data_IF_423800027172
#
_entry.id   IF_423800027172
#
_cell.length_a   1.000
_cell.length_b   1.000
_cell.length_c   1.000
_cell.angle_alpha   90.00
_cell.angle_beta   90.00
_cell.angle_gamma   90.00
#
_symmetry.space_group_name_H-M   'P 1'
#
loop_
_entity.id
_entity.type
_entity.pdbx_description
1 polymer ?
#
# COMPACT_ATOMS: atom_id res chain seq x y z
N UNK A 1 -46.55 -16.66 -29.40
CA UNK A 1 -45.54 -17.20 -28.46
C UNK A 1 -43.96 -16.66 -29.57
N UNK A 2 -43.84 -17.65 -31.14
CA UNK A 2 -42.68 -17.60 -32.05
C UNK A 2 -41.95 -16.44 -31.79
N UNK A 3 -43.15 -15.01 -32.63
CA UNK A 3 -42.85 -13.85 -32.57
C UNK A 3 -42.07 -13.46 -31.42
N UNK A 4 -42.61 -13.75 -29.98
CA UNK A 4 -41.82 -12.78 -28.96
C UNK A 4 -40.65 -13.17 -28.55
N UNK A 5 -40.46 -14.81 -29.31
CA UNK A 5 -39.30 -15.38 -28.38
C UNK A 5 -38.29 -15.09 -29.70
N UNK A 6 -38.63 -14.36 -30.71
CA UNK A 6 -37.21 -14.14 -31.86
C UNK A 6 -36.93 -12.74 -31.41
N UNK A 7 -38.43 -11.64 -31.16
CA UNK A 7 -37.45 -10.49 -30.86
C UNK A 7 -37.10 -10.16 -29.54
N UNK A 8 -37.56 -11.21 -28.66
CA UNK A 8 -36.91 -11.11 -27.43
C UNK A 8 -34.88 -12.00 -27.51
N UNK A 9 -34.80 -12.82 -28.54
CA UNK A 9 -33.39 -13.35 -29.16
C UNK A 9 -32.61 -11.76 -29.71
N UNK A 10 -33.57 -10.69 -30.64
CA UNK A 10 -33.02 -10.07 -31.25
C UNK A 10 -32.67 -8.54 -29.89
N UNK A 11 -32.87 -8.68 -28.80
CA UNK A 11 -33.01 -7.90 -28.05
C UNK A 11 -32.01 -7.80 -26.92
N UNK A 12 -31.68 -9.85 -26.77
CA UNK A 12 -30.61 -10.08 -26.58
C UNK A 12 -29.30 -9.92 -27.45
N UNK A 13 -28.83 -10.09 -28.21
CA UNK A 13 -27.94 -9.48 -29.19
C UNK A 13 -27.66 -8.03 -28.92
N UNK A 14 -28.81 -6.87 -28.91
CA UNK A 14 -28.30 -5.85 -28.53
C UNK A 14 -27.96 -5.57 -27.45
N UNK A 15 -27.84 -6.10 -26.04
CA UNK A 15 -27.62 -6.42 -24.78
C UNK A 15 -28.52 -5.52 -23.98
N UNK A 16 -29.89 -5.62 -24.73
CA UNK A 16 -31.30 -5.06 -23.61
C UNK A 16 -31.69 -6.69 -23.15
N UNK A 17 -31.11 -6.32 -22.22
CA UNK A 17 -31.66 -7.94 -21.53
C UNK A 17 -32.93 -7.62 -20.56
N UNK A 18 -33.55 -6.30 -20.12
CA UNK A 18 -34.75 -5.49 -19.84
C UNK A 18 -35.94 -5.83 -20.73
N UNK A 19 -35.59 -5.35 -21.88
CA UNK A 19 -36.77 -5.77 -23.19
C UNK A 19 -36.41 -7.34 -23.48
N UNK A 20 -35.97 -7.97 -23.28
CA UNK A 20 -35.54 -9.15 -23.77
C UNK A 20 -36.58 -10.06 -23.22
N UNK A 21 -36.40 -9.98 -21.56
CA UNK A 21 -37.19 -10.34 -20.34
C UNK A 21 -38.53 -10.28 -20.50
N UNK A 22 -39.34 -9.07 -20.96
CA UNK A 22 -40.24 -8.91 -20.98
C UNK A 22 -41.30 -9.28 -22.00
N UNK A 23 -40.61 -9.77 -23.44
CA UNK A 23 -41.14 -10.45 -24.54
C UNK A 23 -40.75 -12.22 -23.86
N UNK A 24 -40.14 -12.33 -23.70
CA UNK A 24 -39.52 -13.79 -23.17
C UNK A 24 -40.56 -14.16 -21.88
N UNK A 25 -40.87 -13.28 -21.35
CA UNK A 25 -42.08 -13.86 -20.59
C UNK A 25 -43.55 -13.81 -21.14
N UNK A 26 -43.92 -13.28 -22.08
CA UNK A 26 -45.00 -13.10 -22.41
C UNK A 26 -44.81 -14.36 -23.49
N UNK A 27 -43.76 -14.79 -24.25
CA UNK A 27 -43.98 -15.64 -24.59
C UNK A 27 -43.99 -17.25 -24.10
N UNK A 28 -43.57 -17.42 -22.82
CA UNK A 28 -43.69 -18.04 -21.83
C UNK A 28 -45.52 -18.05 -21.32
N UNK A 29 -45.98 -17.14 -20.95
CA UNK A 29 -47.75 -17.32 -20.84
C UNK A 29 -48.52 -18.19 -21.57
N UNK A 30 -48.01 -17.37 -23.16
CA UNK A 30 -48.77 -18.15 -24.05
C UNK A 30 -48.19 -19.26 -24.51
N UNK A 31 -47.09 -20.49 -24.52
CA UNK A 31 -46.97 -21.48 -24.49
C UNK A 31 -47.10 -22.26 -23.25
N UNK A 32 -47.45 -22.01 -21.88
CA UNK A 32 -47.87 -22.97 -21.17
C UNK A 32 -49.34 -22.69 -21.03
N UNK A 33 -50.32 -21.99 -21.97
CA UNK A 33 -51.49 -21.49 -22.06
C UNK A 33 -51.62 -23.05 -22.95
N UNK A 34 -51.07 -23.30 -24.31
CA UNK A 34 -50.87 -24.48 -24.74
C UNK A 34 -50.09 -25.92 -25.02
N UNK A 35 -50.22 -26.00 -23.30
CA UNK A 35 -49.30 -27.14 -22.65
C UNK A 35 -48.17 -27.63 -23.19
N UNK A 36 -47.43 -26.81 -23.51
CA UNK A 36 -46.21 -27.22 -24.42
C UNK A 36 -44.80 -26.95 -23.63
N UNK A 37 -44.87 -27.96 -22.81
CA UNK A 37 -43.79 -28.40 -21.74
C UNK A 37 -42.15 -27.92 -21.66
N UNK A 38 -41.76 -28.53 -23.06
CA UNK A 38 -40.56 -28.63 -23.80
C UNK A 38 -40.04 -27.57 -24.57
N UNK A 39 -40.91 -26.19 -25.03
CA UNK A 39 -40.90 -25.09 -25.48
C UNK A 39 -40.69 -23.80 -24.39
N UNK A 40 -41.61 -24.25 -23.09
CA UNK A 40 -41.96 -23.70 -21.92
C UNK A 40 -40.38 -23.62 -20.89
N UNK A 41 -39.66 -24.87 -20.97
CA UNK A 41 -38.84 -25.31 -20.31
C UNK A 41 -37.40 -24.28 -21.30
N UNK A 42 -37.36 -24.31 -22.88
CA UNK A 42 -36.49 -23.70 -23.49
C UNK A 42 -36.56 -22.18 -23.27
N UNK A 43 -37.98 -21.94 -23.27
CA UNK A 43 -38.08 -19.79 -23.24
C UNK A 43 -37.41 -19.83 -21.41
N UNK A 44 -38.15 -20.53 -20.45
CA UNK A 44 -37.64 -20.45 -18.80
C UNK A 44 -36.07 -20.51 -18.76
N UNK A 45 -35.03 -21.24 -19.79
CA UNK A 45 -33.98 -21.04 -19.80
C UNK A 45 -33.43 -19.58 -20.48
N UNK A 46 -34.04 -18.85 -21.31
CA UNK A 46 -33.99 -17.48 -21.91
C UNK A 46 -34.25 -16.62 -20.53
N UNK A 47 -35.14 -16.89 -19.71
CA UNK A 47 -35.71 -16.14 -19.49
C UNK A 47 -34.48 -16.10 -17.71
N UNK A 48 -34.00 -16.98 -17.40
CA UNK A 48 -32.97 -17.33 -16.21
C UNK A 48 -31.71 -16.20 -16.52
N UNK A 49 -31.11 -16.55 -18.12
CA UNK A 49 -30.42 -15.62 -18.48
C UNK A 49 -30.27 -14.12 -18.53
N UNK A 50 -31.83 -13.69 -18.88
CA UNK A 50 -32.08 -12.37 -19.06
C UNK A 50 -32.01 -11.99 -17.50
N UNK A 51 -32.30 -12.56 -17.00
CA UNK A 51 -32.59 -12.35 -14.97
C UNK A 51 -30.87 -12.16 -14.59
N UNK A 52 -30.01 -13.21 -14.96
CA UNK A 52 -28.89 -13.17 -14.58
C UNK A 52 -28.03 -11.85 -14.88
N UNK A 53 -28.28 -11.35 -16.31
CA UNK A 53 -27.36 -10.25 -16.71
C UNK A 53 -28.05 -8.85 -16.32
N UNK A 54 -29.30 -9.10 -15.52
CA UNK A 54 -30.08 -7.90 -14.84
C UNK A 54 -29.79 -7.57 -13.93
N UNK A 55 -28.37 -8.91 -12.86
CA UNK A 55 -28.15 -8.83 -11.24
C UNK A 55 -29.41 -9.45 -10.21
N UNK A 56 -30.00 -10.25 -11.06
CA UNK A 56 -31.45 -10.87 -10.11
C UNK A 56 -31.31 -12.50 -10.51
N UNK A 57 -29.87 -12.78 -9.32
CA UNK A 57 -29.36 -14.37 -9.05
C UNK A 57 -30.18 -14.82 -8.84
N UNK A 58 -31.24 -15.18 -7.81
CA UNK A 58 -32.29 -15.36 -7.29
C UNK A 58 -33.49 -15.75 -7.95
N UNK A 59 -33.45 -14.68 -9.16
CA UNK A 59 -34.74 -14.27 -9.98
C UNK A 59 -34.38 -15.55 -10.77
N UNK A 60 -33.07 -15.87 -11.11
CA UNK A 60 -32.75 -16.69 -12.24
C UNK A 60 -32.73 -18.34 -12.18
N UNK A 61 -32.20 -18.24 -10.67
CA UNK A 61 -32.07 -19.54 -9.90
C UNK A 61 -33.66 -20.45 -9.93
N UNK A 62 -34.65 -19.44 -9.73
CA UNK A 62 -36.47 -19.56 -9.53
C UNK A 62 -36.50 -20.14 -11.09
N UNK A 63 -36.65 -19.21 -12.20
CA UNK A 63 -36.50 -19.53 -13.34
C UNK A 63 -36.19 -20.83 -13.97
N UNK A 64 -34.44 -21.04 -13.99
CA UNK A 64 -34.23 -22.80 -13.99
C UNK A 64 -34.74 -23.77 -13.09
N UNK A 65 -35.43 -23.40 -11.73
CA UNK A 65 -36.08 -24.13 -11.42
C UNK A 65 -37.44 -24.98 -11.53
N UNK A 66 -38.50 -23.43 -12.05
CA UNK A 66 -39.55 -23.45 -13.27
C UNK A 66 -39.14 -24.34 -14.35
N UNK A 67 -38.00 -24.26 -15.47
CA UNK A 67 -37.75 -24.53 -15.97
C UNK A 67 -37.74 -26.86 -15.96
N UNK A 68 -37.04 -26.71 -15.27
CA UNK A 68 -36.83 -27.99 -14.94
C UNK A 68 -38.12 -28.69 -14.07
N UNK A 69 -39.38 -28.29 -14.03
CA UNK A 69 -40.33 -28.71 -13.19
C UNK A 69 -41.27 -29.04 -14.37
N UNK A 70 -41.24 -28.21 -15.73
CA UNK A 70 -41.91 -28.26 -16.68
C UNK A 70 -41.17 -29.66 -17.51
N UNK A 71 -39.50 -29.40 -17.65
CA UNK A 71 -38.89 -30.33 -18.16
C UNK A 71 -37.78 -31.28 -17.26
N UNK A 72 -37.94 -32.15 -17.09
CA UNK A 72 -36.93 -32.36 -16.13
C UNK A 72 -34.84 -33.13 -16.58
N UNK A 73 -35.86 -33.26 -17.93
CA UNK A 73 -34.28 -33.87 -18.78
C UNK A 73 -33.70 -32.95 -19.51
N UNK A 74 -34.26 -31.44 -19.52
CA UNK A 74 -33.75 -30.02 -19.72
C UNK A 74 -32.09 -30.13 -20.10
N UNK A 75 -31.29 -30.38 -20.44
CA UNK A 75 -30.34 -30.46 -20.96
C UNK A 75 -29.70 -28.64 -20.88
N UNK A 76 -30.36 -27.80 -20.99
CA UNK A 76 -29.86 -26.53 -21.01
C UNK A 76 -30.06 -26.01 -20.16
N UNK A 77 -30.96 -26.43 -19.20
CA UNK A 77 -31.72 -25.40 -17.67
C UNK A 77 -30.71 -26.36 -16.68
N UNK A 78 -30.26 -28.09 -16.82
CA UNK A 78 -29.68 -28.50 -15.77
C UNK A 78 -28.49 -27.91 -16.44
N UNK A 79 -27.58 -27.44 -17.75
CA UNK A 79 -26.08 -26.78 -17.37
C UNK A 79 -26.09 -25.46 -17.07
N UNK A 80 -26.91 -24.98 -17.18
CA UNK A 80 -27.43 -23.80 -16.37
C UNK A 80 -27.22 -23.71 -14.50
N UNK A 81 -28.21 -24.84 -14.66
CA UNK A 81 -28.27 -24.66 -12.66
C UNK A 81 -27.10 -24.84 -12.46
N UNK A 82 -25.87 -26.12 -13.30
CA UNK A 82 -24.58 -26.13 -12.51
C UNK A 82 -23.78 -24.86 -12.55
N UNK A 83 -24.11 -23.70 -14.03
CA UNK A 83 -23.36 -22.88 -13.90
C UNK A 83 -23.88 -21.87 -13.20
N UNK A 84 -24.72 -21.65 -12.53
CA UNK A 84 -25.99 -20.70 -11.33
C UNK A 84 -24.84 -21.03 -9.71
N UNK A 85 -24.59 -22.47 -9.96
CA UNK A 85 -24.00 -22.77 -8.78
C UNK A 85 -22.24 -22.86 -8.76
N UNK A 86 -21.73 -22.49 -10.25
CA UNK A 86 -20.66 -22.39 -10.22
C UNK A 86 -19.94 -21.19 -9.68
N UNK A 87 -21.18 -19.97 -10.09
CA UNK A 87 -20.93 -18.44 -10.26
C UNK A 87 -21.15 -18.23 -8.31
N UNK A 88 -21.82 -18.57 -7.74
CA UNK A 88 -21.84 -18.77 -6.04
C UNK A 88 -20.61 -19.11 -5.76
N UNK A 89 -20.19 -20.62 -6.15
CA UNK A 89 -19.29 -21.43 -5.63
C UNK A 89 -17.31 -20.11 -5.74
N UNK A 90 -17.74 -19.65 -6.60
CA UNK A 90 -16.90 -18.83 -7.00
C UNK A 90 -16.40 -17.76 -6.09
N UNK A 91 -17.77 -16.34 -6.26
CA UNK A 91 -17.96 -15.68 -5.09
C UNK A 91 -18.05 -16.11 -3.47
N UNK A 92 -18.39 -17.40 -3.18
CA UNK A 92 -17.83 -17.47 -1.58
C UNK A 92 -16.68 -18.08 -1.11
N UNK A 93 -15.81 -18.52 -2.55
CA UNK A 93 -14.50 -18.51 -2.79
C UNK A 93 -13.82 -17.36 -2.59
N UNK A 94 -14.30 -16.46 -2.61
CA UNK A 94 -13.83 -15.21 -2.73
C UNK A 94 -13.83 -14.56 -1.52
N UNK A 95 -14.87 -14.65 -1.32
CA UNK A 95 -15.39 -14.36 -0.06
C UNK A 95 -14.49 -14.82 1.76
N UNK A 96 -14.38 -15.97 1.34
CA UNK A 96 -13.63 -16.74 2.31
C UNK A 96 -12.17 -16.48 2.12
N UNK A 97 -11.53 -16.70 1.08
CA UNK A 97 -10.12 -16.32 0.49
C UNK A 97 -9.57 -14.76 1.31
N UNK A 98 -10.89 -13.73 1.12
CA UNK A 98 -10.50 -12.56 1.57
C UNK A 98 -10.74 -12.21 3.29
N UNK A 99 -11.71 -12.81 4.06
CA UNK A 99 -11.68 -12.85 5.11
C UNK A 99 -10.16 -14.46 5.85
N UNK A 100 -9.57 -14.85 5.41
CA UNK A 100 -8.46 -15.38 5.55
C UNK A 100 -7.33 -14.64 5.29
N UNK A 101 -7.34 -13.53 4.31
CA UNK A 101 -6.34 -12.64 3.79
C UNK A 101 -5.30 -13.69 2.61
N UNK A 102 -5.90 -14.27 2.03
CA UNK A 102 -5.44 -15.36 1.15
C UNK A 102 -5.53 -14.73 -0.48
N UNK A 103 -4.83 -13.33 -0.63
CA UNK A 103 -5.05 -12.08 -1.54
C UNK A 103 -4.89 -13.02 -2.77
N UNK A 104 -4.25 -13.89 -3.04
CA UNK A 104 -3.45 -14.97 -4.78
C UNK A 104 -4.66 -15.55 -4.73
N UNK A 105 -5.60 -16.26 -3.74
CA UNK A 105 -6.93 -17.44 -3.88
C UNK A 105 -7.78 -16.74 -4.65
N UNK A 106 -7.57 -15.31 -3.66
CA UNK A 106 -9.02 -14.37 -3.80
C UNK A 106 -9.24 -13.88 -5.63
N UNK A 107 -7.54 -13.56 -5.93
CA UNK A 107 -7.65 -13.22 -7.15
C UNK A 107 -7.79 -13.89 -8.04
N UNK A 108 -7.66 -15.28 -8.12
CA UNK A 108 -7.99 -16.64 -8.91
C UNK A 108 -9.62 -16.73 -8.70
N UNK A 109 -10.26 -16.47 -7.38
CA UNK A 109 -12.03 -16.79 -7.11
C UNK A 109 -12.36 -15.71 -8.47
N UNK A 110 -12.15 -14.61 -8.23
CA UNK A 110 -12.58 -13.27 -8.77
C UNK A 110 -12.41 -13.49 -10.15
N UNK A 111 -11.20 -13.74 -10.80
CA UNK A 111 -11.06 -13.79 -12.42
C UNK A 111 -12.03 -15.13 -12.60
N UNK A 112 -11.94 -16.34 -12.12
CA UNK A 112 -13.00 -17.32 -12.23
C UNK A 112 -14.34 -16.92 -12.47
N UNK A 113 -14.91 -15.53 -11.30
CA UNK A 113 -16.31 -15.56 -10.93
C UNK A 113 -16.14 -14.55 -12.13
N UNK A 114 -15.63 -13.72 -12.71
CA UNK A 114 -15.56 -13.16 -13.86
C UNK A 114 -15.78 -13.07 -15.44
N UNK A 115 -15.28 -14.85 -15.13
CA UNK A 115 -15.10 -15.08 -16.36
C UNK A 115 -16.51 -16.15 -16.48
N UNK A 116 -16.81 -16.27 -14.81
CA UNK A 116 -18.06 -16.93 -15.11
C UNK A 116 -19.49 -15.94 -15.53
N UNK A 117 -19.16 -14.97 -15.88
CA UNK A 117 -20.05 -13.83 -15.88
C UNK A 117 -20.02 -13.89 -17.61
N UNK A 118 -18.81 -13.48 -18.19
CA UNK A 118 -18.12 -13.13 -19.14
C UNK A 118 -18.69 -14.62 -20.52
N UNK A 119 -18.30 -16.05 -20.38
CA UNK A 119 -18.82 -16.80 -21.03
C UNK A 119 -20.64 -16.99 -21.18
N UNK A 120 -21.13 -16.75 -20.37
CA UNK A 120 -22.68 -16.64 -20.58
C UNK A 120 -23.38 -14.38 -21.16
N UNK A 121 -21.92 -14.25 -21.41
CA UNK A 121 -22.65 -13.15 -22.28
C UNK A 121 -23.11 -11.52 -21.43
N UNK A 122 -23.26 -12.23 -20.01
CA UNK A 122 -23.81 -11.25 -19.22
C UNK A 122 -23.10 -10.24 -18.79
N UNK A 123 -23.14 -9.34 -18.30
CA UNK A 123 -22.68 -7.72 -17.40
C UNK A 123 -22.14 -8.16 -16.02
N UNK A 124 -21.03 -8.48 -15.58
CA UNK A 124 -20.45 -8.57 -14.29
C UNK A 124 -21.12 -7.65 -13.24
N UNK A 125 -21.34 -7.97 -12.32
CA UNK A 125 -22.30 -6.87 -10.96
C UNK A 125 -20.85 -6.18 -10.86
N UNK A 126 -21.54 -4.73 -10.47
CA UNK A 126 -20.87 -4.09 -10.07
C UNK A 126 -20.07 -4.55 -8.88
N UNK A 127 -20.38 -4.65 -7.74
CA UNK A 127 -20.06 -5.08 -6.49
C UNK A 127 -19.06 -6.44 -7.29
N UNK A 128 -18.85 -7.39 -8.25
CA UNK A 128 -17.79 -8.27 -8.36
C UNK A 128 -16.65 -7.15 -9.05
N UNK A 129 -17.25 -6.24 -9.52
CA UNK A 129 -15.77 -5.14 -10.70
C UNK A 129 -15.43 -4.39 -9.38
N UNK A 130 -16.27 -4.14 -8.19
CA UNK A 130 -15.47 -3.28 -7.28
C UNK A 130 -14.28 -4.25 -6.38
N UNK A 131 -14.51 -4.91 -5.90
CA UNK A 131 -13.43 -6.36 -5.72
C UNK A 131 -12.16 -6.13 -6.43
N UNK A 132 -11.97 -6.19 -7.63
CA UNK A 132 -10.96 -5.94 -8.61
C UNK A 132 -9.96 -5.10 -7.54
N UNK A 133 -10.79 -4.09 -7.22
CA UNK A 133 -10.17 -2.07 -6.92
C UNK A 133 -9.47 -3.17 -5.55
N UNK A 134 -10.32 -3.37 -4.34
CA UNK A 134 -9.98 -4.08 -3.24
C UNK A 134 -8.69 -5.14 -3.23
N UNK A 135 -8.73 -5.93 -4.38
CA UNK A 135 -7.45 -6.76 -4.60
C UNK A 135 -6.38 -5.79 -5.08
N UNK A 136 -6.60 -5.01 -5.90
CA UNK A 136 -5.37 -4.03 -6.10
C UNK A 136 -4.70 -3.07 -4.81
N UNK A 137 -5.48 -2.86 -3.82
CA UNK A 137 -5.43 -2.04 -2.73
C UNK A 137 -4.45 -3.29 -1.62
N UNK A 138 -5.08 -4.62 -1.90
CA UNK A 138 -4.55 -5.30 -0.89
C UNK A 138 -2.97 -5.83 -1.65
N UNK A 139 -2.83 -5.75 -2.62
CA UNK A 139 -1.71 -5.83 -3.55
C UNK A 139 -0.53 -4.58 -3.73
N UNK A 140 -0.83 -3.59 -2.62
CA UNK A 140 -0.34 -2.26 -3.06
C UNK A 140 -0.09 -1.94 -4.14
N UNK A 141 -0.90 -1.90 -5.10
CA UNK A 141 -0.97 -1.34 -6.52
C UNK A 141 -1.92 -0.38 -6.64
N UNK A 142 -1.77 0.65 -6.40
CA UNK A 142 -2.57 1.82 -6.13
C UNK A 142 -2.80 2.76 -7.02
N UNK A 143 -1.97 3.19 -8.31
CA UNK A 143 -2.21 3.59 -9.65
C UNK A 143 -3.47 2.99 -9.95
N UNK A 144 -3.49 1.41 -9.89
CA UNK A 144 -4.34 0.77 -11.14
C UNK A 144 -5.83 0.59 -9.66
N UNK A 145 -5.37 0.97 -8.99
CA UNK A 145 -6.82 0.94 -7.53
C UNK A 145 -7.79 2.02 -7.97
N UNK A 146 -6.83 2.83 -8.23
CA UNK A 146 -7.62 4.55 -8.62
C UNK A 146 -8.10 4.25 -9.77
N UNK A 147 -7.26 4.30 -10.74
CA UNK A 147 -7.99 3.98 -12.55
C UNK A 147 -9.14 3.42 -12.07
N UNK A 148 -9.32 1.86 -11.79
CA UNK A 148 -10.40 0.90 -11.49
C UNK A 148 -11.56 1.79 -11.00
N UNK A 149 -11.25 2.26 -9.64
CA UNK A 149 -12.45 3.05 -8.88
C UNK A 149 -12.88 4.50 -9.95
N UNK A 150 -12.12 5.29 -10.59
CA UNK A 150 -11.95 6.11 -11.71
C UNK A 150 -12.84 5.58 -12.38
N UNK A 151 -12.87 4.54 -13.25
CA UNK A 151 -13.62 3.90 -14.19
C UNK A 151 -15.13 3.62 -13.76
N UNK A 152 -14.90 2.96 -12.51
CA UNK A 152 -16.30 2.43 -12.05
C UNK A 152 -16.94 3.67 -12.13
N UNK A 153 -16.36 4.30 -11.40
CA UNK A 153 -17.29 6.16 -10.68
C UNK A 153 -18.00 6.64 -11.89
N UNK A 154 -17.36 6.31 -12.94
CA UNK A 154 -18.06 7.44 -14.28
C UNK A 154 -19.30 6.43 -14.86
N UNK A 155 -18.60 5.11 -15.15
CA UNK A 155 -19.69 4.09 -14.94
C UNK A 155 -21.05 4.03 -14.27
N UNK A 156 -20.93 3.99 -12.81
CA UNK A 156 -21.88 4.06 -11.82
C UNK A 156 -22.26 4.59 -10.53
N UNK A 157 -22.05 6.37 -11.20
CA UNK A 157 -21.53 7.44 -10.47
C UNK A 157 -22.43 7.34 -8.54
N UNK A 158 -23.75 6.71 -8.95
CA UNK A 158 -24.42 6.51 -8.21
C UNK A 158 -24.56 5.25 -7.13
N UNK A 159 -23.68 4.47 -7.53
CA UNK A 159 -23.84 3.02 -6.93
C UNK A 159 -22.78 3.19 -5.49
N UNK A 160 -23.19 3.16 -4.75
CA UNK A 160 -22.67 2.76 -3.24
C UNK A 160 -21.57 2.25 -2.88
N UNK A 161 -21.32 0.89 -3.78
CA UNK A 161 -19.97 -0.10 -3.60
C UNK A 161 -19.32 1.03 -4.33
N UNK A 162 -19.35 1.35 -5.22
CA UNK A 162 -18.83 2.03 -5.85
C UNK A 162 -18.05 3.62 -5.46
N UNK A 163 -19.01 4.20 -4.48
CA UNK A 163 -18.50 5.34 -3.85
C UNK A 163 -18.04 5.16 -2.25
N UNK A 164 -18.39 4.05 -1.99
CA UNK A 164 -17.53 3.45 -0.84
C UNK A 164 -15.78 3.07 -1.29
N UNK A 165 -15.99 1.98 -2.39
CA UNK A 165 -14.76 1.80 -2.93
C UNK A 165 -13.82 3.05 -3.31
N UNK A 166 -14.18 3.74 -3.96
CA UNK A 166 -13.44 4.78 -4.30
C UNK A 166 -13.18 6.44 -2.99
N UNK A 167 -14.22 5.90 -2.19
CA UNK A 167 -13.49 6.73 -1.07
C UNK A 167 -12.38 6.02 -0.16
N UNK A 168 -12.80 4.81 0.04
CA UNK A 168 -11.47 4.11 0.48
C UNK A 168 -10.14 4.34 -0.02
N UNK A 169 -10.12 3.95 -1.35
CA UNK A 169 -9.13 4.06 -1.89
C UNK A 169 -8.34 5.16 -2.11
N UNK A 170 -9.27 6.81 -1.85
CA UNK A 170 -8.52 8.23 -2.10
C UNK A 170 -8.33 8.31 -0.35
N UNK A 171 -8.63 7.93 0.69
CA UNK A 171 -8.25 7.93 1.75
C UNK A 171 -6.91 7.02 2.06
N UNK A 172 -7.01 6.18 1.59
CA UNK A 172 -5.37 4.63 1.71
C UNK A 172 -4.30 5.76 0.48
N UNK A 173 -4.80 6.26 -0.23
CA UNK A 173 -3.80 6.92 -1.06
C UNK A 173 -3.19 8.51 -0.68
N UNK A 174 -4.21 8.74 0.77
CA UNK A 174 -4.06 10.33 1.04
C UNK A 174 -4.76 11.45 0.27
N UNK A 175 -5.59 11.17 -0.14
CA UNK A 175 -6.42 12.55 -0.91
C UNK A 175 -7.79 12.08 -0.16
N UNK A 176 -7.37 12.68 1.48
CA UNK A 176 -8.31 13.15 2.43
C UNK A 176 -9.78 13.76 2.07
N UNK A 177 -9.18 14.84 1.27
CA UNK A 177 -10.07 16.17 1.46
C UNK A 177 -11.02 15.42 -0.10
N UNK A 178 -10.85 14.83 -0.92
CA UNK A 178 -11.97 14.08 -2.20
C UNK A 178 -12.23 13.28 -1.43
N UNK A 179 -11.72 11.79 -0.46
CA UNK A 179 -12.18 11.43 0.50
C UNK A 179 -13.61 11.94 0.75
N UNK A 180 -13.19 12.53 1.58
CA UNK A 180 -14.72 12.88 2.98
C UNK A 180 -15.52 14.12 1.95
N UNK A 181 -14.96 14.32 0.71
CA UNK A 181 -16.50 15.10 -0.09
C UNK A 181 -16.95 13.70 -1.11
N UNK A 182 -16.65 12.97 -1.29
CA UNK A 182 -16.89 11.93 -2.23
C UNK A 182 -17.46 11.18 -0.92
N UNK A 183 -17.71 10.79 0.24
CA UNK A 183 -18.25 10.11 1.76
C UNK A 183 -19.38 11.09 1.77
N UNK A 184 -19.37 12.25 2.03
CA UNK A 184 -20.43 13.46 2.40
C UNK A 184 -21.45 12.90 1.13
N UNK A 185 -20.87 13.51 -0.42
CA UNK A 185 -21.99 13.20 -1.04
C UNK A 185 -22.33 11.97 -1.28
N UNK A 186 -22.12 10.50 -1.17
CA UNK A 186 -22.77 9.14 -0.54
C UNK A 186 -23.61 9.49 -0.15
N UNK A 187 -23.33 10.08 1.31
CA UNK A 187 -24.09 9.93 2.67
C UNK A 187 -25.66 10.88 2.09
N UNK A 188 -25.50 11.93 1.70
CA UNK A 188 -26.59 12.29 0.42
C UNK A 188 -27.21 11.39 0.33
N UNK A 189 -27.30 10.66 -0.47
CA UNK A 189 -27.96 9.13 -1.60
C UNK A 189 -28.20 8.29 -0.84
N UNK A 190 -27.59 7.98 0.55
CA UNK A 190 -27.75 6.77 1.43
C UNK A 190 -27.67 7.40 3.11
N UNK A 191 -28.28 8.25 3.57
CA UNK A 191 -28.04 8.91 4.94
C UNK A 191 -28.19 7.53 5.81
N UNK A 192 -28.65 6.01 6.42
CA UNK A 192 -28.52 5.57 6.77
C UNK A 192 -27.06 4.03 6.20
N UNK A 193 -26.25 4.26 5.36
CA UNK A 193 -24.91 3.55 4.85
C UNK A 193 -24.27 3.70 6.05
N UNK A 194 -24.05 2.48 7.15
CA UNK A 194 -22.83 2.29 8.24
C UNK A 194 -21.43 2.78 7.95
N UNK A 195 -21.70 1.46 6.77
CA UNK A 195 -19.53 1.42 5.97
C UNK A 195 -19.19 2.78 5.64
N UNK A 196 -20.27 3.73 5.00
CA UNK A 196 -19.82 4.78 4.44
C UNK A 196 -19.52 6.07 5.60
N UNK A 197 -20.88 6.02 6.57
CA UNK A 197 -20.41 6.43 8.17
C UNK A 197 -19.22 6.51 8.76
N UNK A 198 -18.57 5.10 8.64
CA UNK A 198 -17.37 4.40 9.52
C UNK A 198 -16.10 5.10 8.99
N UNK A 199 -16.11 5.16 7.34
CA UNK A 199 -14.88 5.45 6.68
C UNK A 199 -15.29 6.75 6.75
N UNK A 200 -16.36 7.91 6.90
CA UNK A 200 -16.15 9.30 6.77
C UNK A 200 -15.67 9.42 8.17
N UNK A 201 -16.27 9.46 8.70
CA UNK A 201 -15.46 9.85 10.25
C UNK A 201 -14.13 9.32 10.52
N UNK A 202 -13.47 8.17 10.19
CA UNK A 202 -11.75 7.65 10.15
C UNK A 202 -11.35 8.80 8.94
N UNK A 203 -11.77 9.11 8.28
CA UNK A 203 -11.19 10.57 7.43
C UNK A 203 -11.05 11.39 7.80
N UNK A 204 -12.20 12.08 8.33
CA UNK A 204 -12.19 13.22 8.60
C UNK A 204 -11.57 13.37 10.27
N UNK A 205 -11.12 12.29 10.78
CA UNK A 205 -10.61 12.47 12.32
C UNK A 205 -9.04 12.34 11.94
N UNK A 206 -8.23 11.59 11.05
CA UNK A 206 -7.42 11.44 10.49
C UNK A 206 -6.65 12.91 10.03
N UNK A 207 -7.72 13.50 8.85
CA UNK A 207 -7.34 14.81 8.81
C UNK A 207 -7.23 15.82 9.51
N UNK A 208 -8.21 15.79 10.90
CA UNK A 208 -8.23 16.78 11.46
C UNK A 208 -6.69 16.53 12.48
N UNK A 209 -6.77 15.20 13.15
CA UNK A 209 -5.18 14.83 13.70
C UNK A 209 -3.74 15.18 13.11
N UNK A 210 -4.22 15.20 11.29
CA UNK A 210 -2.80 15.47 10.19
C UNK A 210 -2.69 16.78 10.89
N UNK A 211 -3.32 17.79 10.79
CA UNK A 211 -3.52 19.08 10.58
C UNK A 211 -3.10 19.98 11.93
N UNK A 212 -3.50 19.29 13.05
CA UNK A 212 -3.36 19.47 14.47
C UNK A 212 -1.89 19.36 14.75
N UNK A 213 -1.06 18.04 14.13
CA UNK A 213 0.28 17.33 14.43
C UNK A 213 0.99 18.60 13.26
N UNK A 214 0.21 18.97 12.40
CA UNK A 214 1.29 19.89 11.17
C UNK A 214 1.67 21.18 12.31
N UNK A 215 0.52 21.98 12.76
CA UNK A 215 0.47 22.60 13.66
C UNK A 215 1.28 23.13 14.67
N UNK A 216 1.20 22.28 15.92
CA UNK A 216 2.15 21.81 16.91
C UNK A 216 3.84 21.84 16.09
N UNK A 217 4.26 21.14 15.07
CA UNK A 217 4.97 21.08 14.42
C UNK A 217 5.77 22.40 14.16
N UNK A 218 4.65 23.15 13.76
CA UNK A 218 5.52 24.41 12.87
C UNK A 218 5.66 25.51 14.51
N UNK A 219 4.76 25.29 15.22
CA UNK A 219 4.93 26.00 16.66
C UNK A 219 6.34 25.20 17.52
N UNK A 220 6.98 24.85 16.96
CA UNK A 220 8.24 23.33 17.79
C UNK A 220 7.64 23.02 18.90
N UNK A 221 6.70 22.48 19.01
CA UNK A 221 5.93 21.61 20.15
C UNK A 221 5.74 20.17 19.54
N UNK A 222 7.53 19.79 19.14
CA UNK A 222 7.10 18.22 19.13
C UNK A 222 6.65 16.91 19.11
N UNK A 223 6.47 17.51 20.69
CA UNK A 223 6.03 16.03 21.84
C UNK A 223 4.35 16.06 21.45
N UNK A 224 3.70 17.35 21.42
CA UNK A 224 2.44 17.06 20.77
C UNK A 224 2.24 16.88 19.21
N UNK A 225 3.27 17.56 18.27
CA UNK A 225 2.86 16.69 17.10
C UNK A 225 3.45 15.57 16.48
N UNK A 226 4.00 14.64 17.76
CA UNK A 226 3.90 13.50 17.54
C UNK A 226 2.91 12.71 18.36
N UNK A 227 2.24 12.76 19.19
CA UNK A 227 1.03 12.50 19.72
C UNK A 227 -0.08 12.37 18.80
N UNK A 228 -0.07 13.56 17.88
CA UNK A 228 -1.40 13.62 16.82
C UNK A 228 -1.13 12.67 15.90
N UNK A 229 -0.10 12.86 15.29
CA UNK A 229 0.88 11.81 14.62
C UNK A 229 0.65 10.40 15.01
N UNK A 230 1.07 9.59 15.58
CA UNK A 230 0.44 8.61 16.62
C UNK A 230 -0.90 8.13 16.61
N UNK A 231 -1.74 9.38 16.94
CA UNK A 231 -3.30 8.87 16.70
C UNK A 231 -3.97 8.78 15.64
N UNK A 232 -3.21 9.38 14.85
CA UNK A 232 -3.76 9.57 13.32
C UNK A 232 -2.92 8.27 12.68
N UNK A 233 -1.78 7.75 13.08
CA UNK A 233 -1.70 6.31 12.49
C UNK A 233 -2.66 5.03 13.09
N UNK A 234 -3.23 5.56 13.92
CA UNK A 234 -4.27 4.70 15.03
C UNK A 234 -5.38 4.20 14.22
N UNK A 235 -5.56 5.33 12.87
CA UNK A 235 -6.34 5.30 12.31
C UNK A 235 -6.48 5.11 11.01
N UNK A 236 -5.25 4.52 10.81
CA UNK A 236 -4.68 3.81 9.58
C UNK A 236 -3.74 2.59 9.66
N UNK A 237 -4.50 1.79 10.33
CA UNK A 237 -3.30 0.35 10.86
C UNK A 237 -3.14 -0.26 9.67
N UNK A 238 -1.96 -1.01 10.00
CA UNK A 238 -1.10 -1.46 9.15
C UNK A 238 -1.78 -2.95 8.56
N UNK A 239 -2.92 -2.94 8.31
CA UNK A 239 -3.70 -4.37 8.08
C UNK A 239 -3.62 -4.37 6.35
N UNK A 240 -3.08 -5.93 6.32
CA UNK A 240 -2.99 -6.42 5.01
C UNK A 240 -4.01 -6.21 4.08
N UNK A 241 -5.61 -6.20 4.47
CA UNK A 241 -6.58 -5.97 3.56
C UNK A 241 -6.59 -4.70 3.07
N UNK A 242 -5.77 -3.23 3.81
CA UNK A 242 -5.86 -2.07 3.50
C UNK A 242 -4.65 -2.00 2.53
N UNK A 243 -3.87 -3.22 2.43
CA UNK A 243 -2.41 -3.04 1.79
C UNK A 243 -1.59 -1.98 2.36
N UNK A 244 -1.71 -2.29 4.02
CA UNK A 244 -0.56 -2.10 5.00
C UNK A 244 -0.92 -0.10 5.53
N UNK A 245 -2.46 -0.04 4.99
CA UNK A 245 -2.52 1.34 5.28
C UNK A 245 -2.30 2.39 4.15
N UNK A 246 -1.49 1.84 3.08
CA UNK A 246 -1.09 2.82 1.84
C UNK A 246 0.04 4.29 1.79
N UNK A 247 0.01 4.46 1.18
CA UNK A 247 0.52 5.92 0.77
C UNK A 247 0.50 7.10 2.28
N UNK A 248 -0.87 6.64 2.65
CA UNK A 248 -1.20 7.63 3.33
C UNK A 248 -0.68 7.85 4.56
N UNK A 249 -0.36 5.93 5.16
CA UNK A 249 0.43 5.55 6.17
C UNK A 249 1.88 5.33 6.32
N UNK A 250 2.25 5.37 5.18
CA UNK A 250 3.62 5.81 4.66
C UNK A 250 3.97 7.63 5.27
N UNK A 251 3.47 8.20 4.42
CA UNK A 251 3.51 9.99 4.70
C UNK A 251 3.02 10.29 6.17
N UNK A 252 2.11 9.51 7.16
CA UNK A 252 2.05 9.86 8.33
C UNK A 252 3.46 9.15 9.50
N UNK A 253 3.69 7.91 9.17
CA UNK A 253 5.00 7.94 9.34
C UNK A 253 6.45 8.54 9.00
N UNK A 254 6.46 8.95 8.18
CA UNK A 254 7.76 10.18 7.55
C UNK A 254 7.66 11.43 8.63
N UNK A 255 6.30 11.71 8.83
CA UNK A 255 5.91 12.70 9.63
C UNK A 255 6.27 12.54 11.02
N UNK A 256 6.19 11.50 11.40
CA UNK A 256 6.55 10.69 12.75
C UNK A 256 7.72 10.61 13.08
N UNK A 257 8.78 10.39 12.44
CA UNK A 257 9.90 10.10 12.27
C UNK A 257 10.77 11.19 12.39
N UNK A 258 10.40 12.63 11.34
CA UNK A 258 10.54 13.62 11.78
C UNK A 258 10.26 14.11 13.10
N UNK A 259 9.64 14.40 13.75
CA UNK A 259 9.33 14.35 15.23
C UNK A 259 9.73 13.60 16.13
N UNK A 260 10.59 12.26 15.64
CA UNK A 260 11.11 12.04 16.48
C UNK A 260 12.77 11.92 16.55
N UNK A 261 12.82 12.52 14.97
CA UNK A 261 14.27 13.33 14.63
C UNK A 261 14.80 14.56 15.74
N UNK A 262 13.66 15.28 15.84
CA UNK A 262 13.19 16.75 16.59
C UNK A 262 13.76 16.43 17.79
N UNK A 263 12.83 15.31 18.68
CA UNK A 263 13.03 14.86 19.65
C UNK A 263 13.84 13.95 19.92
N UNK A 264 15.23 14.31 19.25
CA UNK A 264 16.46 13.50 19.12
C UNK A 264 16.32 11.61 19.50
N UNK A 265 15.15 10.87 19.19
CA UNK A 265 15.20 10.01 19.37
C UNK A 265 15.37 9.42 18.14
N UNK A 266 16.61 9.11 17.72
CA UNK A 266 16.92 8.59 16.60
C UNK A 266 16.53 6.98 15.95
N UNK A 267 16.32 6.12 17.25
CA UNK A 267 16.52 4.90 17.17
C UNK A 267 14.79 4.54 16.46
N UNK A 268 13.67 5.20 17.43
CA UNK A 268 12.55 5.26 16.71
C UNK A 268 12.28 5.33 15.38
N UNK A 269 12.93 6.59 15.52
CA UNK A 269 12.83 7.64 14.03
C UNK A 269 13.04 6.43 12.94
N UNK A 270 13.85 5.73 12.97
CA UNK A 270 14.89 4.90 12.49
C UNK A 270 13.46 3.79 11.99
N UNK A 271 12.67 3.07 13.31
CA UNK A 271 12.38 2.49 13.16
C UNK A 271 10.75 2.35 12.08
N UNK A 272 10.59 4.05 12.49
CA UNK A 272 9.27 4.89 12.15
C UNK A 272 9.36 5.16 10.41
N UNK A 273 10.94 5.51 9.94
CA UNK A 273 10.95 5.59 8.61
C UNK A 273 10.94 4.76 7.87
N UNK A 274 11.62 3.19 8.35
CA UNK A 274 11.41 2.08 7.90
C UNK A 274 10.71 1.44 7.69
N UNK A 275 10.11 1.71 8.74
CA UNK A 275 7.97 1.26 8.21
C UNK A 275 7.33 1.99 6.86
N UNK A 276 8.12 3.16 7.04
CA UNK A 276 7.36 4.07 5.53
C UNK A 276 7.93 3.56 4.25
N UNK A 277 9.25 3.48 4.15
CA UNK A 277 9.88 2.78 3.15
C UNK A 277 9.72 1.11 2.63
N UNK A 278 9.67 0.77 3.71
CA UNK A 278 8.76 -0.68 3.43
C UNK A 278 7.30 -0.72 2.87
N UNK A 279 6.70 0.43 2.68
CA UNK A 279 5.30 0.72 1.80
C UNK A 279 5.50 1.55 0.94
N UNK A 280 6.32 2.48 0.54
CA UNK A 280 6.60 3.08 -0.33
C UNK A 280 8.16 3.51 -0.46
N UNK A 281 8.38 2.70 -0.95
CA UNK A 281 10.38 2.88 -1.33
C UNK A 281 11.23 4.16 -2.58
N UNK A 282 10.03 4.55 -3.17
CA UNK A 282 10.21 5.67 -3.53
C UNK A 282 9.57 7.78 -3.06
N UNK A 283 9.33 7.12 -1.65
CA UNK A 283 9.00 8.30 -1.32
C UNK A 283 10.21 9.34 -0.40
N UNK A 284 10.48 10.19 -1.50
CA UNK A 284 11.57 10.68 -1.02
C UNK A 284 12.09 11.75 -0.01
N UNK A 285 10.77 11.95 0.96
CA UNK A 285 11.23 12.68 2.07
C UNK A 285 11.45 11.52 3.15
N UNK A 286 10.69 10.28 3.16
CA UNK A 286 11.24 9.20 4.37
C UNK A 286 12.79 8.75 4.09
N UNK A 287 13.65 9.09 2.71
CA UNK A 287 15.30 8.42 2.42
C UNK A 287 15.55 9.97 2.74
N UNK A 288 14.85 11.40 2.78
CA UNK A 288 15.21 12.29 3.49
C UNK A 288 15.79 12.40 4.86
N UNK A 289 14.63 12.29 5.36
CA UNK A 289 14.45 12.14 7.19
C UNK A 289 15.26 10.83 7.53
N UNK A 290 15.33 9.53 6.60
CA UNK A 290 16.28 8.25 7.24
C UNK A 290 18.23 8.86 6.87
N UNK A 291 18.21 9.52 6.22
CA UNK A 291 19.59 10.33 5.69
C UNK A 291 19.48 11.58 7.20
N UNK A 292 19.13 11.94 7.60
CA UNK A 292 19.03 13.13 8.77
C UNK A 292 19.14 12.44 9.94
N UNK A 293 18.53 10.92 10.05
CA UNK A 293 18.56 10.47 11.70
C UNK A 293 19.81 9.41 11.44
N UNK A 294 20.33 8.89 9.84
CA UNK A 294 21.93 8.52 9.76
C UNK A 294 23.33 9.83 10.52
N UNK A 295 23.17 10.62 9.94
CA UNK A 295 23.88 11.87 9.55
C UNK A 295 24.04 12.26 11.29
N UNK A 296 22.78 12.11 12.19
CA UNK A 296 22.59 12.60 12.90
C UNK A 296 23.51 11.24 14.04
N UNK A 297 23.22 10.00 13.78
CA UNK A 297 24.26 9.43 14.37
C UNK A 297 25.53 8.54 14.12
N UNK A 298 26.43 9.78 12.94
CA UNK A 298 27.35 9.34 12.49
C UNK A 298 27.57 8.93 11.67
N UNK A 299 26.57 8.40 10.86
CA UNK A 299 26.50 6.99 9.63
C UNK A 299 26.60 8.42 8.48
N UNK A 300 27.95 8.41 8.10
CA UNK A 300 27.96 9.62 6.80
C UNK A 300 27.75 8.58 5.62
N UNK A 301 28.04 7.66 5.52
CA UNK A 301 28.29 6.90 4.27
C UNK A 301 26.94 6.67 4.24
N UNK A 302 25.88 6.08 5.40
CA UNK A 302 24.88 5.35 4.80
C UNK A 302 23.73 6.31 4.64
N UNK A 303 23.92 7.86 5.08
CA UNK A 303 23.42 9.15 5.22
C UNK A 303 23.81 9.62 3.64
N UNK A 304 25.27 9.43 3.21
CA UNK A 304 24.91 9.64 1.78
C UNK A 304 23.97 9.48 0.66
N UNK A 305 24.34 8.07 0.89
CA UNK A 305 23.39 6.67 0.11
C UNK A 305 21.88 7.06 -0.01
N UNK A 306 21.53 7.45 1.46
CA UNK A 306 19.78 7.89 1.28
C UNK A 306 19.73 9.70 0.97
N UNK A 307 20.84 10.31 1.20
CA UNK A 307 19.99 11.62 0.65
C UNK A 307 19.71 11.79 -0.98
N UNK A 308 21.57 10.47 -1.76
CA UNK A 308 21.43 10.61 -3.09
C UNK A 308 20.22 9.90 -3.35
N UNK A 309 19.45 8.72 -3.13
CA UNK A 309 18.05 8.11 -2.86
C UNK A 309 16.89 9.05 -2.96
N UNK A 310 17.13 10.36 -1.72
CA UNK A 310 16.00 10.77 -1.87
C UNK A 310 16.25 11.91 -3.33
N UNK A 311 17.23 12.26 -3.66
CA UNK A 311 17.55 12.90 -4.85
C UNK A 311 17.17 12.98 -6.23
N UNK A 312 17.15 11.16 -6.18
CA UNK A 312 16.98 10.74 -7.55
C UNK A 312 15.38 10.86 -7.58
N UNK A 313 14.76 10.40 -5.57
CA UNK A 313 13.41 10.16 -6.26
C UNK A 313 12.26 11.32 -6.19
N UNK A 314 13.45 12.87 -5.58
CA UNK A 314 12.51 14.23 -5.29
C UNK A 314 12.18 14.27 -7.42
N UNK A 315 13.60 13.97 -8.05
CA UNK A 315 13.52 14.21 -9.54
C UNK A 315 12.11 13.68 -10.46
N UNK A 316 12.63 12.78 -10.08
CA UNK A 316 11.08 12.16 -10.41
C UNK A 316 10.00 12.40 -10.52
N UNK A 317 9.53 12.20 -9.04
CA UNK A 317 8.68 12.79 -9.05
C UNK A 317 8.55 14.36 -8.41
N UNK A 318 8.44 15.03 -9.73
CA UNK A 318 8.10 16.60 -9.98
C UNK A 318 6.82 17.45 -9.12
N UNK A 319 6.30 16.39 -9.22
CA UNK A 319 4.81 16.67 -8.55
C UNK A 319 4.41 17.12 -7.22
N UNK A 320 5.55 16.15 -6.38
CA UNK A 320 5.70 15.91 -4.85
C UNK A 320 6.78 16.99 -4.52
N UNK A 321 7.93 17.59 -5.01
CA UNK A 321 8.92 17.65 -4.80
C UNK A 321 9.28 19.26 -4.77
N UNK A 322 9.05 20.37 -4.12
CA UNK A 322 9.58 21.61 -4.71
C UNK A 322 10.93 22.09 -5.13
N UNK A 323 11.25 23.11 -5.79
CA UNK A 323 12.30 23.41 -5.71
C UNK A 323 13.56 24.09 -4.31
N UNK A 324 12.88 24.40 -3.38
CA UNK A 324 13.25 23.82 -1.96
C UNK A 324 13.95 23.24 -1.66
N UNK A 325 12.86 22.10 -1.68
CA UNK A 325 13.21 21.00 -1.44
C UNK A 325 14.51 20.14 -1.39
N UNK A 326 14.59 20.15 -2.76
CA UNK A 326 15.92 19.58 -3.58
C UNK A 326 17.09 20.30 -3.35
N UNK A 327 17.08 22.06 -3.10
CA UNK A 327 18.02 22.60 -2.82
C UNK A 327 18.51 22.20 -1.17
N UNK A 328 17.52 21.56 -0.27
CA UNK A 328 18.05 20.76 1.33
C UNK A 328 18.79 20.18 0.62
N UNK A 329 17.98 18.99 0.10
CA UNK A 329 18.86 17.11 0.20
C UNK A 329 19.81 17.45 -0.55
N UNK A 330 20.35 18.44 -1.25
CA UNK A 330 21.66 18.79 -1.91
C UNK A 330 22.51 19.26 -0.85
N UNK A 331 21.92 20.08 0.11
CA UNK A 331 22.95 20.93 1.17
C UNK A 331 23.69 19.77 2.11
N UNK A 332 22.02 19.01 2.57
CA UNK A 332 22.26 17.71 3.69
C UNK A 332 23.64 16.97 2.82
N UNK A 333 23.32 16.67 1.39
CA UNK A 333 24.36 15.38 0.91
C UNK A 333 25.92 16.08 0.83
N UNK A 334 26.00 17.18 0.54
CA UNK A 334 26.87 18.14 0.86
C UNK A 334 27.87 17.98 2.12
N UNK A 335 27.17 18.48 3.06
CA UNK A 335 27.65 18.02 4.60
C UNK A 335 27.90 16.85 4.92
N UNK A 336 27.39 15.68 4.67
CA UNK A 336 27.16 14.58 4.74
C UNK A 336 28.98 13.87 3.89
N UNK A 337 28.41 14.21 2.69
CA UNK A 337 30.12 14.22 2.01
C UNK A 337 31.25 15.39 2.65
N UNK A 338 31.50 16.31 3.56
CA UNK A 338 32.20 16.50 3.98
C UNK A 338 32.48 16.50 5.32
N UNK A 339 31.92 15.75 5.85
CA UNK A 339 31.86 15.11 7.64
C UNK A 339 32.30 13.85 7.07
N UNK A 340 32.08 12.95 5.77
CA UNK A 340 32.76 11.25 5.70
C UNK A 340 34.11 12.15 5.37
N UNK A 341 34.49 13.07 4.36
CA UNK A 341 35.77 13.14 3.94
C UNK A 341 36.56 13.49 5.12
N UNK A 342 36.09 14.30 6.01
CA UNK A 342 36.57 15.02 7.46
C UNK A 342 36.65 13.54 8.12
N UNK A 343 36.33 12.50 8.40
CA UNK A 343 36.13 11.05 9.35
C UNK A 343 37.35 10.58 8.43
N UNK A 344 37.22 10.53 7.28
CA UNK A 344 37.92 9.18 6.76
C UNK A 344 39.64 10.32 6.53
N UNK A 345 39.42 11.39 6.59
CA UNK A 345 40.88 12.38 6.52
C UNK A 345 41.89 12.27 7.93
N UNK A 346 40.40 12.64 8.79
CA UNK A 346 41.25 12.39 10.40
C UNK A 346 41.68 11.02 10.43
N UNK A 347 43.29 10.41 10.29
CA UNK A 347 43.54 9.07 10.12
C UNK A 347 43.02 8.22 11.03
N UNK A 348 42.24 7.03 10.92
CA UNK A 348 41.49 6.57 11.84
C UNK A 348 42.08 6.18 13.10
N UNK A 349 41.76 6.98 13.86
CA UNK A 349 41.74 7.12 15.15
C UNK A 349 41.51 6.27 16.01
N UNK A 350 42.14 4.65 15.78
CA UNK A 350 41.59 3.91 16.59
C UNK A 350 41.35 4.12 17.85
N UNK A 351 42.23 4.82 19.05
CA UNK A 351 42.60 5.46 20.22
C UNK A 351 41.08 6.79 20.58
N UNK A 352 40.34 7.02 19.52
CA UNK A 352 39.56 8.16 19.80
C UNK A 352 38.04 7.07 19.47
N UNK A 353 38.39 5.88 18.95
CA UNK A 353 37.22 4.72 19.13
C UNK A 353 36.91 4.29 20.27
N UNK A 354 38.38 3.73 20.93
CA UNK A 354 38.21 2.75 21.81
C UNK A 354 39.05 3.51 23.31
N UNK A 355 39.26 5.02 22.52
CA UNK A 355 40.20 5.44 24.22
C UNK A 355 41.41 5.23 24.15
N UNK A 356 42.19 6.44 24.26
CA UNK A 356 43.89 6.93 24.66
C UNK A 356 44.15 5.51 25.77
N UNK A 357 44.69 4.23 25.93
CA UNK A 357 44.94 3.52 26.68
C UNK A 357 46.26 2.73 26.21
N UNK A 358 47.14 3.38 27.27
CA UNK A 358 48.73 2.14 27.17
C UNK A 358 48.49 1.40 27.27
N UNK A 359 47.72 -0.07 28.46
CA UNK A 359 47.52 -1.29 28.60
C UNK A 359 46.59 -1.76 27.87
N UNK A 360 47.21 -2.74 27.28
CA UNK A 360 46.41 -3.99 26.35
C UNK A 360 44.83 -4.28 27.12
N UNK A 361 45.00 -4.68 28.96
CA UNK A 361 44.04 -4.80 29.71
C UNK A 361 42.90 -3.81 29.62
N UNK A 362 43.57 -2.42 29.52
CA UNK A 362 42.37 -1.28 29.37
C UNK A 362 41.88 -1.51 27.81
N UNK A 363 42.33 -1.39 26.78
CA UNK A 363 42.45 -1.92 26.00
C UNK A 363 40.48 -2.71 25.30
N UNK A 364 41.40 -4.20 25.83
CA UNK A 364 40.16 -4.96 25.99
C UNK A 364 38.90 -4.73 27.08
N UNK A 365 39.08 -4.22 28.23
CA UNK A 365 37.57 -3.71 28.95
C UNK A 365 37.11 -2.45 28.13
N UNK A 366 37.94 -1.54 27.25
CA UNK A 366 36.79 -0.39 26.51
C UNK A 366 36.10 -1.01 25.35
N UNK A 367 36.90 -1.96 24.43
CA UNK A 367 36.28 -3.06 23.53
C UNK A 367 35.13 -3.76 23.94
N UNK A 368 34.57 -4.35 25.63
CA UNK A 368 33.68 -4.73 26.07
C UNK A 368 32.68 -3.75 26.19
N UNK A 369 32.97 -2.70 26.39
CA UNK A 369 31.91 -1.64 26.75
C UNK A 369 31.31 -0.76 25.60
N UNK A 370 32.32 -0.73 24.82
CA UNK A 370 31.57 0.19 23.63
C UNK A 370 31.09 -0.90 22.57
N UNK A 371 31.40 -2.44 22.24
CA UNK A 371 30.76 -3.22 21.63
C UNK A 371 29.52 -3.66 22.67
N UNK A 372 29.21 -3.42 24.03
CA UNK A 372 28.26 -3.58 24.22
C UNK A 372 27.03 -2.59 23.81
N UNK A 373 27.63 -1.48 23.77
CA UNK A 373 26.81 -0.64 23.87
C UNK A 373 26.39 -0.31 22.44
N UNK A 374 27.42 -0.83 21.13
CA UNK A 374 26.86 -0.25 20.03
C UNK A 374 26.55 -2.12 18.88
N UNK A 375 26.13 -3.05 20.09
CA UNK A 375 25.90 -4.08 19.62
C UNK A 375 24.24 -4.59 18.87
N UNK A 376 24.46 -4.99 17.71
CA UNK A 376 22.64 -5.12 17.13
C UNK A 376 21.92 -5.33 17.33
N UNK A 377 21.88 -6.35 18.27
CA UNK A 377 20.89 -7.13 18.83
C UNK A 377 20.59 -6.34 20.33
N UNK A 378 21.33 -5.62 20.87
CA UNK A 378 20.98 -4.45 21.95
C UNK A 378 20.33 -3.19 21.35
N UNK A 379 20.42 -2.81 20.54
CA UNK A 379 19.73 -1.90 19.86
C UNK A 379 21.05 -0.67 19.42
N UNK A 380 22.26 -1.25 19.16
CA UNK A 380 22.84 -0.31 18.74
C UNK A 380 23.54 -0.45 17.27
N UNK A 381 24.26 0.80 16.90
CA UNK A 381 24.27 1.04 15.80
C UNK A 381 25.66 0.22 14.68
N UNK A 382 25.37 -0.88 14.18
CA UNK A 382 26.03 -2.01 13.51
C UNK A 382 27.28 -1.15 13.10
N UNK A 383 27.70 -0.46 12.14
CA UNK A 383 28.46 0.37 11.71
C UNK A 383 29.56 1.18 12.70
N UNK A 384 29.06 1.40 13.94
CA UNK A 384 30.14 1.92 15.01
C UNK A 384 30.87 0.43 15.42
N UNK A 385 29.96 -0.78 15.44
CA UNK A 385 30.19 -1.96 15.88
C UNK A 385 31.44 -2.47 14.77
N UNK A 386 30.82 -2.17 14.11
CA UNK A 386 32.47 -2.95 12.81
C UNK A 386 33.80 -2.06 13.04
N UNK A 387 33.36 -0.67 13.20
CA UNK A 387 34.72 0.52 14.17
C UNK A 387 35.26 -0.13 15.07
N UNK A 388 34.32 -0.52 15.90
CA UNK A 388 34.39 -1.12 17.42
C UNK A 388 35.84 -2.01 17.16
N UNK A 389 35.30 -3.24 16.55
CA UNK A 389 35.76 -4.37 16.54
C UNK A 389 37.20 -4.12 15.40
N UNK A 390 37.22 -3.08 14.16
CA UNK A 390 38.26 -2.48 13.73
C UNK A 390 39.70 -1.88 14.51
N UNK A 391 38.72 -1.21 15.27
CA UNK A 391 39.95 -0.56 16.30
C UNK A 391 40.34 -1.55 17.14
N UNK A 392 39.72 -2.52 17.56
CA UNK A 392 40.10 -3.69 18.54
C UNK A 392 41.40 -4.47 18.05
N UNK A 393 40.93 -4.92 16.47
CA UNK A 393 41.57 -5.55 15.75
C UNK A 393 43.14 -5.22 15.39
N UNK A 394 43.31 -4.29 15.18
CA UNK A 394 44.21 -3.26 15.33
C UNK A 394 45.19 -2.43 16.53
N UNK A 395 44.20 -2.17 17.96
CA UNK A 395 45.16 -2.40 18.90
C UNK A 395 45.30 -3.51 19.92
N UNK A 396 44.61 -4.39 20.00
CA UNK A 396 44.49 -5.20 20.75
C UNK A 396 46.09 -6.55 20.75
N UNK A 397 46.93 -6.13 19.41
CA UNK A 397 47.87 -7.09 18.94
C UNK A 397 48.80 -6.15 19.28
N UNK A 398 50.07 -6.41 19.90
CA UNK A 398 51.71 -5.32 20.24
C UNK A 398 52.01 -5.40 18.77
N UNK A 399 52.18 -6.20 18.31
CA UNK A 399 52.57 -5.52 16.40
C UNK A 399 52.06 -4.88 15.57
N UNK A 400 50.84 -5.06 15.33
CA UNK A 400 49.87 -4.11 14.61
C UNK A 400 49.89 -2.87 15.60
N UNK A 401 49.54 -2.85 16.60
CA UNK A 401 49.48 -1.45 17.16
C UNK A 401 50.42 -0.52 17.12
N UNK A 402 52.34 -1.20 17.36
CA UNK A 402 53.40 -0.52 17.05
C UNK A 402 53.54 -0.25 15.57
N UNK A 403 52.78 -0.94 14.88
CA UNK A 403 52.53 -0.91 13.19
C UNK A 403 52.20 0.70 12.99
N UNK A 404 50.47 0.67 13.57
CA UNK A 404 49.94 2.10 13.55
C UNK A 404 50.56 3.19 14.49
N UNK A 405 50.80 2.62 15.45
CA UNK A 405 51.55 3.95 15.90
C UNK A 405 52.77 4.33 14.99
N UNK A 406 53.54 3.72 14.97
CA UNK A 406 54.80 4.32 13.64
C UNK A 406 54.09 5.04 12.75
N UNK A 407 52.86 4.49 12.01
CA UNK A 407 52.07 5.09 11.17
C UNK A 407 51.43 6.48 11.56
N UNK A 408 50.81 6.92 12.45
CA UNK A 408 50.24 7.91 13.30
C UNK A 408 51.34 8.91 13.54
N UNK A 409 52.65 8.52 13.63
CA UNK A 409 53.56 9.37 14.23
C UNK A 409 54.72 10.10 13.19
N UNK A 410 54.39 9.50 11.77
CA UNK A 410 55.31 9.47 10.42
C UNK A 410 54.47 10.97 10.16
N UNK A 411 54.96 12.02 9.77
CA UNK A 411 54.51 13.36 9.31
C UNK A 411 53.87 13.03 8.06
N UNK A 412 52.75 13.37 7.84
CA UNK A 412 52.24 13.40 6.29
C UNK A 412 52.65 15.04 6.12
N UNK A 413 53.55 15.10 5.24
CA UNK A 413 53.86 16.38 4.72
C UNK A 413 55.18 17.21 5.21
N UNK A 414 56.08 17.25 4.94
CA UNK A 414 57.28 18.13 5.38
C UNK A 414 58.77 17.83 4.23
N UNK A 415 58.19 17.45 3.37
CA UNK A 415 59.88 17.55 1.89
C UNK A 415 59.55 18.01 0.66
N UNK A 416 59.08 19.29 0.03
CA UNK A 416 59.51 19.89 -0.81
C UNK A 416 59.69 21.04 -0.73
N UNK A 417 61.05 21.49 0.28
CA UNK A 417 61.86 22.86 -0.52
C UNK A 417 62.82 22.44 -1.29
N UNK A 418 62.50 23.06 -2.33
CA UNK A 418 63.93 23.08 -3.48
C UNK A 418 64.66 23.91 -2.91
N UNK A 419 65.90 23.40 -2.84
CA UNK A 419 67.35 24.37 -2.72
C UNK A 419 67.29 24.27 -4.03
N UNK A 420 68.13 25.76 -3.84
CA UNK A 420 68.47 26.55 -5.39
C UNK A 420 69.90 26.20 -5.47
N UNK A 421 70.88 25.51 -6.27
CA UNK A 421 72.45 25.97 -6.39
C UNK A 421 72.14 26.00 -7.86
#
# INVERSE_FOLDING_TARGET
>A
AAFYVSRGDAFVLKRDHAAALGDLQQACSLLSAVKSAEKVAQVLVKVARCRLCLGSYDAAILAVREALKADDANEAALAFKRRLAQIRQTEEAYRLAKTGGRWRVARTAWEACVDAYKEDQCLVPVEVQCWDSELAVAERSWERAQDIVGKLAREHPQAMVVILAKTTVQFLCGDLDGALRQALNGLKLDPDNRELKTVRIRVKATSQLSAQGDGHFASLDFGAALQNWKRALDLVPDSLENGGGGPLRAKLLTKRAKAEYELQQYAEGLKSVDAALKLDITHWEAHLVRGSLNFSLELFDTAIDDFKASLEHAASDASSAMSKDIVRIKMWLQDAEMFSAEAKASTKDYYKILGEFTLCASIRRAYRIESLKHHPDKGGIEEKFKLVNEAYSVLSDLDARHAYDAERQSPAGSADYYDWD
#
